data_IF_570503491089
#
_entry.id   IF_570503491089
#
_cell.length_a   1.000
_cell.length_b   1.000
_cell.length_c   1.000
_cell.angle_alpha   90.00
_cell.angle_beta   90.00
_cell.angle_gamma   90.00
#
_symmetry.space_group_name_H-M   'P 1'
#
loop_
_entity.id
_entity.type
_entity.pdbx_description
1 polymer ?
2 non-polymer ?
3 non-polymer ?
4 non-polymer ?
5 non-polymer ?
6 water ?
#
# COMPACT_ATOMS: atom_id res chain seq x y z
N UNK A 1 -2.65 -0.54 23.23
CA UNK A 1 -3.37 -1.04 22.03
C UNK A 1 -4.76 -0.44 21.90
N UNK A 2 -4.88 0.61 21.08
CA UNK A 2 -6.15 1.32 20.86
C UNK A 2 -7.33 0.37 20.75
N UNK A 3 -8.33 0.57 21.61
CA UNK A 3 -9.54 -0.23 21.57
C UNK A 3 -10.51 0.33 20.54
N UNK A 4 -11.48 -0.48 20.13
CA UNK A 4 -12.56 0.00 19.28
C UNK A 4 -13.41 1.01 20.04
N UNK A 5 -13.85 0.61 21.23
CA UNK A 5 -14.67 1.47 22.08
C UNK A 5 -13.94 2.77 22.38
N UNK A 6 -12.64 2.67 22.57
CA UNK A 6 -11.80 3.83 22.79
C UNK A 6 -11.89 4.79 21.59
N UNK A 7 -12.21 4.24 20.43
CA UNK A 7 -12.28 5.04 19.19
C UNK A 7 -13.73 5.47 18.91
N UNK A 8 -14.66 4.52 19.02
CA UNK A 8 -16.07 4.79 18.80
C UNK A 8 -16.57 5.89 19.72
N UNK A 9 -16.14 5.82 20.99
CA UNK A 9 -16.54 6.79 21.99
C UNK A 9 -15.84 8.14 21.82
N UNK A 10 -14.81 8.18 20.98
CA UNK A 10 -14.19 9.46 20.62
C UNK A 10 -14.94 10.07 19.44
N UNK A 11 -15.41 9.19 18.56
CA UNK A 11 -16.19 9.57 17.40
C UNK A 11 -17.61 9.98 17.80
N UNK A 12 -18.06 9.49 18.95
CA UNK A 12 -19.39 9.84 19.46
C UNK A 12 -19.46 11.29 19.93
N UNK A 13 -18.31 11.84 20.28
CA UNK A 13 -18.24 13.22 20.73
C UNK A 13 -18.03 14.13 19.53
N UNK A 14 -18.04 13.53 18.34
CA UNK A 14 -17.88 14.27 17.09
C UNK A 14 -19.20 14.91 16.69
N UNK A 15 -19.12 16.11 16.13
CA UNK A 15 -20.25 16.72 15.43
C UNK A 15 -20.55 15.98 14.13
N UNK A 16 -21.54 15.09 14.15
CA UNK A 16 -21.83 14.21 13.02
C UNK A 16 -22.37 14.91 11.78
N UNK A 17 -22.52 16.24 11.86
CA UNK A 17 -22.99 17.02 10.72
C UNK A 17 -21.81 17.66 10.03
N UNK A 18 -20.65 17.62 10.68
CA UNK A 18 -19.45 18.31 10.21
C UNK A 18 -18.22 17.39 10.08
N UNK A 19 -18.47 16.13 9.75
CA UNK A 19 -17.40 15.14 9.65
C UNK A 19 -16.52 15.37 8.43
N UNK A 20 -15.23 15.50 8.67
CA UNK A 20 -14.26 15.73 7.60
C UNK A 20 -13.40 14.48 7.35
N UNK A 21 -12.69 14.50 6.25
CA UNK A 21 -11.75 13.43 5.95
C UNK A 21 -10.35 14.03 5.97
N UNK A 22 -9.46 13.40 6.72
CA UNK A 22 -8.09 13.91 6.84
C UNK A 22 -7.04 12.86 6.46
N UNK A 23 -5.89 13.34 6.03
CA UNK A 23 -4.77 12.48 5.70
C UNK A 23 -3.51 13.30 5.63
N UNK A 24 -2.37 12.62 5.66
CA UNK A 24 -1.09 13.30 5.52
C UNK A 24 -0.85 13.59 4.05
N UNK A 25 -0.33 14.78 3.75
CA UNK A 25 -0.11 15.19 2.38
C UNK A 25 1.05 14.48 1.70
N UNK A 26 0.81 13.24 1.27
CA UNK A 26 1.81 12.47 0.54
C UNK A 26 1.23 11.13 0.11
N UNK A 27 2.04 10.35 -0.58
CA UNK A 27 1.71 8.97 -0.95
C UNK A 27 0.55 8.85 -1.94
N UNK A 28 -0.67 9.02 -1.46
CA UNK A 28 -1.87 8.95 -2.30
C UNK A 28 -2.90 10.03 -1.93
N UNK A 29 -2.44 11.05 -1.20
CA UNK A 29 -3.37 12.00 -0.61
C UNK A 29 -4.14 12.83 -1.66
N UNK A 30 -3.57 13.03 -2.84
CA UNK A 30 -4.21 13.85 -3.85
C UNK A 30 -5.61 13.37 -4.22
N UNK A 31 -5.77 12.07 -4.44
CA UNK A 31 -7.11 11.52 -4.75
C UNK A 31 -7.91 11.11 -3.52
N UNK A 32 -7.23 10.86 -2.40
CA UNK A 32 -7.91 10.71 -1.13
C UNK A 32 -8.67 12.00 -0.83
N UNK A 33 -8.00 13.13 -1.04
CA UNK A 33 -8.59 14.43 -0.73
C UNK A 33 -9.56 14.89 -1.82
N UNK A 34 -9.15 14.78 -3.08
CA UNK A 34 -10.05 15.08 -4.20
C UNK A 34 -11.30 14.22 -4.14
N UNK A 35 -11.12 12.93 -3.90
CA UNK A 35 -12.25 12.00 -3.81
C UNK A 35 -13.22 12.40 -2.72
N UNK A 36 -12.68 12.85 -1.59
CA UNK A 36 -13.48 13.32 -0.47
C UNK A 36 -14.31 14.54 -0.85
N UNK A 37 -13.68 15.54 -1.46
CA UNK A 37 -14.38 16.72 -1.93
C UNK A 37 -15.50 16.36 -2.88
N UNK A 38 -15.21 15.44 -3.82
CA UNK A 38 -16.20 15.02 -4.81
C UNK A 38 -17.40 14.34 -4.14
N UNK A 39 -17.18 13.75 -2.97
CA UNK A 39 -18.28 13.13 -2.23
C UNK A 39 -18.96 14.09 -1.25
N UNK A 40 -18.51 15.34 -1.24
CA UNK A 40 -19.17 16.38 -0.44
C UNK A 40 -18.52 16.69 0.89
N UNK A 41 -17.39 16.03 1.17
CA UNK A 41 -16.68 16.26 2.42
C UNK A 41 -15.81 17.49 2.36
N UNK A 42 -15.61 18.12 3.52
CA UNK A 42 -14.52 19.06 3.68
C UNK A 42 -13.27 18.25 4.08
N UNK A 43 -12.10 18.67 3.62
CA UNK A 43 -10.89 17.86 3.74
C UNK A 43 -9.80 18.53 4.56
N UNK A 44 -9.07 17.72 5.33
CA UNK A 44 -7.93 18.20 6.11
C UNK A 44 -6.63 17.53 5.66
N UNK A 45 -5.63 18.33 5.33
CA UNK A 45 -4.35 17.82 4.88
C UNK A 45 -3.21 18.21 5.82
N UNK A 46 -2.63 17.23 6.50
CA UNK A 46 -1.41 17.50 7.26
C UNK A 46 -0.25 17.74 6.30
N UNK A 47 0.41 18.88 6.43
CA UNK A 47 1.49 19.23 5.53
C UNK A 47 2.61 20.01 6.26
N UNK A 48 3.60 20.47 5.49
CA UNK A 48 4.72 21.23 6.06
C UNK A 48 5.30 22.14 5.00
N UNK A 49 6.01 23.18 5.42
CA UNK A 49 6.64 24.10 4.49
C UNK A 49 7.59 23.33 3.59
N UNK A 50 7.59 23.68 2.30
CA UNK A 50 8.42 22.99 1.33
C UNK A 50 7.73 21.81 0.64
N UNK A 51 6.67 21.29 1.25
CA UNK A 51 5.97 20.14 0.70
C UNK A 51 4.45 20.33 0.50
N UNK A 52 4.02 21.59 0.56
CA UNK A 52 2.58 21.89 0.58
C UNK A 52 2.06 22.38 -0.76
N UNK A 53 2.98 22.77 -1.66
CA UNK A 53 2.62 23.33 -2.95
C UNK A 53 1.66 22.49 -3.81
N UNK A 54 1.89 21.16 -3.90
CA UNK A 54 1.01 20.35 -4.74
C UNK A 54 -0.44 20.39 -4.27
N UNK A 55 -0.63 20.43 -2.95
CA UNK A 55 -1.95 20.40 -2.34
C UNK A 55 -2.65 21.76 -2.40
N UNK A 56 -1.85 22.82 -2.53
CA UNK A 56 -2.38 24.15 -2.68
C UNK A 56 -2.78 24.41 -4.12
N UNK A 57 -1.95 23.97 -5.06
CA UNK A 57 -2.18 24.26 -6.45
C UNK A 57 -3.24 23.35 -7.06
N UNK A 58 -3.38 22.15 -6.51
CA UNK A 58 -4.42 21.24 -6.98
C UNK A 58 -5.74 21.49 -6.24
N UNK A 59 -5.67 22.30 -5.18
CA UNK A 59 -6.84 22.81 -4.45
C UNK A 59 -7.73 21.73 -3.87
N UNK A 60 -7.12 20.70 -3.30
CA UNK A 60 -7.86 19.54 -2.82
C UNK A 60 -8.07 19.56 -1.31
N UNK A 61 -7.47 20.54 -0.66
CA UNK A 61 -7.51 20.60 0.80
C UNK A 61 -8.21 21.88 1.24
N UNK A 62 -9.20 21.74 2.10
CA UNK A 62 -9.92 22.89 2.61
C UNK A 62 -9.18 23.47 3.81
N UNK A 63 -8.63 22.59 4.65
CA UNK A 63 -7.88 23.03 5.83
C UNK A 63 -6.49 22.40 5.86
N UNK A 64 -5.49 23.19 6.22
CA UNK A 64 -4.11 22.70 6.37
C UNK A 64 -3.68 22.70 7.82
N UNK A 65 -3.22 21.55 8.29
CA UNK A 65 -2.51 21.46 9.57
C UNK A 65 -1.01 21.36 9.30
N UNK A 66 -0.30 22.48 9.43
CA UNK A 66 1.14 22.50 9.21
C UNK A 66 1.93 21.91 10.38
N UNK A 67 2.95 21.13 10.06
CA UNK A 67 3.89 20.61 11.06
C UNK A 67 5.31 21.01 10.70
N UNK A 68 6.21 20.91 11.68
CA UNK A 68 7.63 21.22 11.47
C UNK A 68 8.26 20.15 10.60
N UNK A 69 7.98 18.90 10.96
CA UNK A 69 8.39 17.73 10.21
C UNK A 69 7.27 16.72 10.35
N UNK A 70 7.13 15.82 9.36
CA UNK A 70 6.01 14.88 9.37
C UNK A 70 6.07 13.92 10.55
N UNK A 71 7.19 13.91 11.26
CA UNK A 71 7.30 13.03 12.41
C UNK A 71 6.39 13.51 13.54
N UNK A 72 6.02 14.79 13.48
CA UNK A 72 5.21 15.41 14.53
C UNK A 72 3.74 14.97 14.53
N UNK A 73 3.32 14.24 13.49
CA UNK A 73 1.92 13.85 13.34
C UNK A 73 1.47 12.84 14.39
N UNK A 74 2.43 12.31 15.14
CA UNK A 74 2.12 11.45 16.27
C UNK A 74 1.79 12.31 17.49
N UNK A 75 2.31 13.54 17.50
CA UNK A 75 2.15 14.45 18.63
C UNK A 75 0.70 14.63 19.06
N UNK A 76 0.49 14.67 20.37
CA UNK A 76 -0.84 14.79 20.92
C UNK A 76 -1.51 16.09 20.46
N UNK A 77 -0.69 17.08 20.12
CA UNK A 77 -1.21 18.36 19.64
C UNK A 77 -1.95 18.23 18.31
N UNK A 78 -1.42 17.40 17.42
CA UNK A 78 -2.03 17.21 16.11
C UNK A 78 -3.25 16.31 16.22
N UNK A 79 -3.17 15.30 17.09
CA UNK A 79 -4.32 14.45 17.34
C UNK A 79 -5.52 15.28 17.79
N UNK A 80 -5.27 16.38 18.50
CA UNK A 80 -6.36 17.22 19.02
C UNK A 80 -6.99 18.11 17.96
N UNK A 81 -6.17 18.80 17.17
CA UNK A 81 -6.67 19.57 16.05
C UNK A 81 -7.57 18.68 15.18
N UNK A 82 -7.09 17.46 14.92
CA UNK A 82 -7.84 16.50 14.11
C UNK A 82 -9.17 16.12 14.72
N UNK A 83 -9.19 15.94 16.04
CA UNK A 83 -10.41 15.56 16.72
C UNK A 83 -11.40 16.72 16.78
N UNK A 84 -10.87 17.94 16.83
CA UNK A 84 -11.70 19.15 16.90
C UNK A 84 -12.29 19.49 15.54
N UNK A 85 -11.74 18.88 14.50
CA UNK A 85 -12.21 19.10 13.14
C UNK A 85 -13.13 17.98 12.73
N UNK A 86 -13.39 17.07 13.66
CA UNK A 86 -14.25 15.90 13.41
C UNK A 86 -13.72 15.03 12.27
N UNK A 87 -12.40 15.00 12.15
CA UNK A 87 -11.71 14.28 11.08
C UNK A 87 -11.70 12.77 11.25
N UNK A 88 -12.06 12.06 10.20
CA UNK A 88 -11.75 10.63 10.09
C UNK A 88 -10.48 10.55 9.24
N UNK A 89 -9.43 9.95 9.80
CA UNK A 89 -8.14 9.85 9.11
C UNK A 89 -8.09 8.70 8.12
N UNK A 90 -7.66 8.98 6.90
CA UNK A 90 -7.42 7.91 5.92
C UNK A 90 -5.92 7.59 5.89
N UNK A 91 -5.55 6.38 6.32
CA UNK A 91 -4.16 6.03 6.46
C UNK A 91 -3.55 5.56 5.14
N UNK A 92 -2.25 5.81 4.98
CA UNK A 92 -1.52 5.30 3.84
C UNK A 92 -0.04 5.12 4.19
N UNK A 93 0.72 4.56 3.25
CA UNK A 93 2.13 4.25 3.45
C UNK A 93 2.94 5.30 4.19
N UNK A 94 2.96 6.51 3.66
CA UNK A 94 3.74 7.60 4.24
C UNK A 94 3.28 7.97 5.64
N UNK A 95 1.98 7.81 5.89
CA UNK A 95 1.41 8.22 7.17
C UNK A 95 1.82 7.23 8.25
N UNK A 96 1.69 5.94 7.95
CA UNK A 96 2.08 4.89 8.86
C UNK A 96 3.58 4.99 9.17
N UNK A 97 4.38 5.31 8.15
CA UNK A 97 5.82 5.44 8.32
C UNK A 97 6.20 6.63 9.19
N UNK A 98 5.68 7.81 8.86
CA UNK A 98 6.06 9.04 9.56
C UNK A 98 5.48 9.08 10.97
N UNK A 99 4.32 8.46 11.15
CA UNK A 99 3.69 8.44 12.46
C UNK A 99 4.37 7.40 13.33
N UNK A 100 4.87 6.34 12.68
CA UNK A 100 5.41 5.20 13.38
C UNK A 100 4.29 4.22 13.63
N UNK A 101 4.44 3.01 13.12
CA UNK A 101 3.39 2.00 13.18
C UNK A 101 2.99 1.65 14.60
N UNK A 102 3.92 1.76 15.54
CA UNK A 102 3.60 1.49 16.94
C UNK A 102 2.76 2.63 17.53
N UNK A 103 3.13 3.86 17.22
CA UNK A 103 2.31 5.01 17.59
C UNK A 103 0.91 4.91 16.99
N UNK A 104 0.82 4.35 15.79
CA UNK A 104 -0.47 4.18 15.12
C UNK A 104 -1.35 3.18 15.86
N UNK A 105 -0.74 2.10 16.36
CA UNK A 105 -1.51 1.00 16.92
C UNK A 105 -2.05 1.28 18.33
N UNK A 106 -1.42 2.22 19.04
CA UNK A 106 -1.81 2.48 20.44
C UNK A 106 -1.54 3.89 20.98
N UNK A 107 -1.10 4.80 20.13
CA UNK A 107 -0.84 6.18 20.57
C UNK A 107 -1.56 7.21 19.69
N UNK A 108 -2.24 6.76 18.64
CA UNK A 108 -2.90 7.68 17.71
C UNK A 108 -4.42 7.67 17.90
N UNK A 109 -4.89 8.55 18.78
CA UNK A 109 -6.30 8.54 19.21
C UNK A 109 -7.23 9.35 18.30
N UNK A 110 -7.20 9.05 17.01
CA UNK A 110 -8.10 9.67 16.04
C UNK A 110 -8.78 8.56 15.27
N UNK A 111 -10.09 8.69 15.02
CA UNK A 111 -10.78 7.67 14.25
C UNK A 111 -10.10 7.49 12.91
N UNK A 112 -10.04 6.26 12.43
CA UNK A 112 -9.23 5.95 11.28
C UNK A 112 -9.99 4.99 10.40
N UNK A 113 -10.05 5.29 9.10
CA UNK A 113 -10.71 4.41 8.17
C UNK A 113 -9.92 3.10 7.98
N UNK A 114 -10.60 1.96 8.14
CA UNK A 114 -9.97 0.66 7.97
C UNK A 114 -9.82 -0.15 9.25
N UNK A 115 -9.10 -1.27 9.12
CA UNK A 115 -8.82 -2.17 10.24
C UNK A 115 -7.42 -1.87 10.80
N UNK A 116 -7.38 -1.09 11.87
CA UNK A 116 -6.15 -0.65 12.51
C UNK A 116 -5.16 -1.78 12.81
N UNK A 117 -5.69 -2.90 13.30
CA UNK A 117 -4.85 -4.02 13.71
C UNK A 117 -4.07 -4.61 12.54
N UNK A 118 -4.71 -4.66 11.37
CA UNK A 118 -4.16 -5.38 10.23
C UNK A 118 -3.03 -4.63 9.54
N UNK A 119 -2.76 -3.40 9.98
CA UNK A 119 -1.70 -2.61 9.40
C UNK A 119 -0.31 -3.19 9.68
N UNK A 120 -0.21 -4.06 10.68
CA UNK A 120 1.08 -4.63 10.97
C UNK A 120 1.25 -6.01 10.36
N UNK A 121 0.16 -6.55 9.83
CA UNK A 121 0.24 -7.76 9.03
C UNK A 121 0.80 -7.47 7.64
N UNK A 122 0.90 -6.18 7.29
CA UNK A 122 1.47 -5.79 6.01
C UNK A 122 2.93 -5.38 6.19
N UNK A 123 3.31 -5.10 7.43
CA UNK A 123 4.64 -4.57 7.73
C UNK A 123 5.64 -5.68 8.05
N UNK A 124 5.11 -6.84 8.45
CA UNK A 124 5.95 -7.97 8.82
C UNK A 124 5.83 -9.08 7.80
N UNK A 125 6.96 -9.42 7.19
CA UNK A 125 7.03 -10.42 6.13
C UNK A 125 6.48 -11.78 6.56
N UNK A 126 6.67 -12.13 7.83
CA UNK A 126 6.16 -13.37 8.40
C UNK A 126 4.63 -13.44 8.43
N UNK A 127 4.00 -12.35 8.84
CA UNK A 127 2.52 -12.26 8.85
C UNK A 127 1.94 -12.25 7.44
N UNK A 128 2.50 -11.41 6.58
CA UNK A 128 2.11 -11.36 5.18
C UNK A 128 2.08 -12.75 4.57
N UNK A 129 3.22 -13.44 4.65
CA UNK A 129 3.35 -14.76 4.04
C UNK A 129 2.38 -15.75 4.64
N UNK A 130 2.21 -15.67 5.95
CA UNK A 130 1.22 -16.47 6.67
C UNK A 130 -0.15 -16.25 6.03
N UNK A 131 -0.58 -14.99 6.01
CA UNK A 131 -1.86 -14.62 5.40
C UNK A 131 -1.99 -15.13 3.97
N UNK A 132 -1.05 -14.77 3.11
CA UNK A 132 -1.10 -15.15 1.70
C UNK A 132 -1.10 -16.67 1.49
N UNK A 133 -0.27 -17.36 2.26
CA UNK A 133 -0.19 -18.81 2.19
C UNK A 133 -1.49 -19.44 2.68
N UNK A 134 -1.97 -18.99 3.83
CA UNK A 134 -3.19 -19.54 4.41
C UNK A 134 -4.44 -19.19 3.61
N UNK A 135 -4.43 -18.04 2.93
CA UNK A 135 -5.52 -17.67 2.05
C UNK A 135 -5.51 -18.54 0.80
N UNK A 136 -4.39 -19.23 0.57
CA UNK A 136 -4.27 -20.11 -0.59
C UNK A 136 -3.85 -19.37 -1.84
N UNK A 137 -3.04 -18.33 -1.70
CA UNK A 137 -2.55 -17.59 -2.88
C UNK A 137 -1.14 -18.04 -3.28
N UNK A 138 -0.89 -18.06 -4.58
CA UNK A 138 0.44 -18.35 -5.12
C UNK A 138 1.44 -17.29 -4.71
N UNK A 139 2.57 -17.73 -4.19
CA UNK A 139 3.67 -16.86 -3.82
C UNK A 139 4.96 -17.43 -4.41
N UNK A 140 6.02 -16.61 -4.48
CA UNK A 140 7.33 -17.10 -4.92
C UNK A 140 7.91 -18.11 -3.92
N UNK A 141 8.63 -19.10 -4.41
CA UNK A 141 9.32 -20.05 -3.52
C UNK A 141 10.31 -19.30 -2.63
N UNK A 142 10.31 -19.64 -1.34
CA UNK A 142 11.29 -19.06 -0.43
C UNK A 142 12.50 -19.98 -0.32
N UNK A 143 13.67 -19.38 -0.13
CA UNK A 143 14.90 -20.14 0.08
C UNK A 143 15.54 -19.76 1.42
N UNK A 144 15.75 -20.75 2.28
CA UNK A 144 16.28 -20.50 3.61
C UNK A 144 17.71 -19.94 3.62
N UNK A 145 18.57 -20.46 2.74
CA UNK A 145 19.96 -19.98 2.69
C UNK A 145 20.52 -19.97 1.27
N UNK A 146 21.58 -19.17 1.05
CA UNK A 146 22.25 -19.08 -0.24
C UNK A 146 22.61 -20.46 -0.80
N UNK A 147 22.82 -21.42 0.09
CA UNK A 147 23.17 -22.79 -0.32
C UNK A 147 22.00 -23.53 -0.96
N UNK A 148 20.78 -23.01 -0.80
CA UNK A 148 19.60 -23.69 -1.33
C UNK A 148 19.25 -23.25 -2.75
N UNK A 149 20.01 -22.30 -3.29
CA UNK A 149 19.73 -21.72 -4.59
C UNK A 149 19.94 -22.72 -5.72
N UNK A 150 18.86 -23.01 -6.44
CA UNK A 150 18.91 -23.97 -7.55
C UNK A 150 18.28 -23.37 -8.80
N UNK A 151 18.09 -22.06 -8.80
CA UNK A 151 17.55 -21.36 -9.95
C UNK A 151 17.90 -19.88 -9.86
N UNK A 152 17.19 -19.06 -10.63
CA UNK A 152 17.37 -17.63 -10.49
C UNK A 152 16.51 -17.15 -9.33
N UNK A 153 17.11 -16.34 -8.46
CA UNK A 153 16.42 -15.83 -7.30
C UNK A 153 16.60 -14.33 -7.24
N UNK A 154 15.69 -13.66 -6.54
CA UNK A 154 15.90 -12.27 -6.19
C UNK A 154 16.18 -12.22 -4.70
N UNK A 155 17.08 -11.33 -4.28
CA UNK A 155 17.44 -11.26 -2.86
C UNK A 155 17.17 -9.88 -2.28
N UNK A 156 16.38 -9.86 -1.21
CA UNK A 156 15.95 -8.61 -0.61
C UNK A 156 16.54 -8.39 0.78
N UNK A 157 17.12 -7.21 0.98
CA UNK A 157 17.64 -6.81 2.27
C UNK A 157 16.92 -5.55 2.74
N UNK A 158 16.35 -5.59 3.96
CA UNK A 158 15.87 -4.37 4.59
C UNK A 158 17.05 -3.50 5.07
N UNK A 159 17.67 -2.78 4.14
CA UNK A 159 18.83 -1.94 4.46
C UNK A 159 18.75 -0.56 3.85
N UNK A 160 19.68 -0.26 2.95
CA UNK A 160 19.74 1.07 2.33
C UNK A 160 18.84 1.17 1.10
N UNK A 164 16.91 -0.58 -3.58
CA UNK A 164 18.34 -0.32 -3.42
C UNK A 164 19.11 -1.50 -2.81
N UNK A 165 18.46 -2.20 -1.89
CA UNK A 165 19.02 -3.41 -1.32
C UNK A 165 18.51 -4.66 -2.02
N UNK A 166 18.96 -4.87 -3.26
CA UNK A 166 18.51 -5.99 -4.07
C UNK A 166 19.64 -6.49 -4.96
N UNK A 167 19.62 -7.78 -5.25
CA UNK A 167 20.38 -8.32 -6.38
C UNK A 167 19.77 -9.62 -6.86
N UNK A 168 20.17 -10.03 -8.06
CA UNK A 168 19.70 -11.27 -8.66
C UNK A 168 20.84 -12.29 -8.69
N UNK A 169 20.54 -13.54 -8.41
CA UNK A 169 21.57 -14.58 -8.40
C UNK A 169 21.03 -15.87 -9.00
N UNK A 170 21.89 -16.61 -9.68
CA UNK A 170 21.51 -17.92 -10.23
C UNK A 170 22.30 -19.09 -9.62
N UNK A 171 23.17 -18.79 -8.66
CA UNK A 171 23.93 -19.82 -7.93
C UNK A 171 24.35 -19.33 -6.55
N UNK A 172 24.70 -20.28 -5.70
CA UNK A 172 25.24 -19.96 -4.38
C UNK A 172 26.48 -19.09 -4.52
N UNK A 173 27.38 -19.48 -5.42
CA UNK A 173 28.59 -18.70 -5.67
C UNK A 173 28.29 -17.27 -6.07
N UNK A 174 27.38 -17.09 -7.01
CA UNK A 174 27.01 -15.74 -7.44
C UNK A 174 26.44 -14.92 -6.28
N UNK A 175 25.64 -15.56 -5.44
CA UNK A 175 25.10 -14.89 -4.27
C UNK A 175 26.19 -14.19 -3.44
N UNK A 176 27.29 -14.90 -3.18
CA UNK A 176 28.36 -14.31 -2.36
C UNK A 176 29.20 -13.29 -3.12
N UNK A 177 29.42 -13.55 -4.41
CA UNK A 177 30.11 -12.58 -5.25
C UNK A 177 29.40 -11.23 -5.14
N UNK A 178 28.07 -11.25 -5.31
CA UNK A 178 27.28 -10.01 -5.31
C UNK A 178 27.08 -9.39 -3.93
N UNK A 179 26.84 -10.23 -2.93
CA UNK A 179 26.74 -9.73 -1.55
C UNK A 179 28.00 -8.95 -1.20
N UNK A 180 29.17 -9.56 -1.45
CA UNK A 180 30.47 -8.92 -1.20
C UNK A 180 30.63 -7.60 -1.95
N UNK A 181 30.29 -7.62 -3.23
CA UNK A 181 30.33 -6.41 -4.04
C UNK A 181 29.58 -5.28 -3.35
N UNK A 182 28.35 -5.56 -2.92
CA UNK A 182 27.51 -4.56 -2.27
C UNK A 182 28.03 -4.16 -0.89
N UNK A 183 28.77 -5.06 -0.26
CA UNK A 183 29.36 -4.80 1.05
C UNK A 183 30.53 -3.84 0.94
N UNK A 184 31.50 -4.21 0.09
CA UNK A 184 32.69 -3.38 -0.13
C UNK A 184 32.33 -2.06 -0.78
N UNK A 185 31.11 -1.97 -1.33
CA UNK A 185 30.64 -0.78 -2.01
C UNK A 185 29.90 0.13 -1.04
N UNK A 186 29.63 -0.39 0.15
CA UNK A 186 29.01 0.38 1.22
C UNK A 186 27.51 0.54 1.06
N UNK A 187 26.82 -0.58 0.84
CA UNK A 187 25.37 -0.57 0.67
C UNK A 187 24.75 -1.58 1.65
N UNK A 188 25.51 -2.64 1.95
CA UNK A 188 25.05 -3.67 2.85
C UNK A 188 26.09 -3.97 3.92
N UNK A 189 25.62 -4.13 5.15
CA UNK A 189 26.48 -4.59 6.24
C UNK A 189 26.17 -6.06 6.48
N UNK A 190 27.06 -6.76 7.18
CA UNK A 190 26.89 -8.20 7.42
C UNK A 190 25.58 -8.52 8.13
N UNK A 191 25.01 -7.52 8.78
CA UNK A 191 23.74 -7.68 9.48
C UNK A 191 22.62 -7.81 8.47
N UNK A 192 22.70 -7.00 7.41
CA UNK A 192 21.75 -7.08 6.30
C UNK A 192 21.95 -8.39 5.53
N UNK A 193 23.20 -8.77 5.32
CA UNK A 193 23.55 -9.98 4.57
C UNK A 193 23.02 -11.26 5.23
N UNK A 194 22.88 -11.22 6.55
CA UNK A 194 22.30 -12.35 7.29
C UNK A 194 20.78 -12.29 7.21
N UNK A 195 20.25 -11.07 7.22
CA UNK A 195 18.82 -10.83 7.10
C UNK A 195 18.29 -11.15 5.70
N UNK A 196 19.20 -11.33 4.76
CA UNK A 196 18.87 -11.60 3.37
C UNK A 196 17.66 -12.50 3.19
N UNK A 197 16.66 -12.00 2.46
CA UNK A 197 15.51 -12.81 2.08
C UNK A 197 15.64 -13.24 0.63
N UNK A 198 15.70 -14.54 0.41
CA UNK A 198 15.90 -15.10 -0.92
C UNK A 198 14.63 -15.75 -1.39
N UNK A 199 14.15 -15.35 -2.57
CA UNK A 199 13.00 -16.02 -3.15
C UNK A 199 13.12 -16.23 -4.65
N UNK A 200 12.37 -17.20 -5.14
CA UNK A 200 12.27 -17.44 -6.57
C UNK A 200 12.09 -16.12 -7.33
N UNK A 201 12.88 -15.93 -8.38
CA UNK A 201 12.67 -14.79 -9.25
C UNK A 201 11.58 -15.18 -10.24
N UNK A 202 10.43 -14.50 -10.14
CA UNK A 202 9.31 -14.80 -11.04
C UNK A 202 9.43 -13.98 -12.32
N UNK A 203 9.39 -14.67 -13.46
CA UNK A 203 9.53 -13.99 -14.74
C UNK A 203 8.15 -13.84 -15.38
N UNK A 204 7.67 -12.61 -15.42
CA UNK A 204 6.34 -12.34 -15.93
C UNK A 204 5.98 -10.87 -15.92
N UNK A 205 4.69 -10.60 -16.10
CA UNK A 205 4.21 -9.23 -16.23
C UNK A 205 3.63 -8.73 -14.90
N UNK A 206 4.00 -7.53 -14.51
CA UNK A 206 3.55 -6.93 -13.27
C UNK A 206 2.12 -6.39 -13.32
N UNK A 207 1.27 -6.93 -12.44
CA UNK A 207 -0.05 -6.34 -12.19
C UNK A 207 -0.19 -6.09 -10.70
N UNK A 208 -0.17 -4.81 -10.31
CA UNK A 208 -0.53 -4.42 -8.95
C UNK A 208 -2.03 -4.18 -8.92
N UNK A 209 -2.76 -5.11 -8.33
CA UNK A 209 -4.22 -5.09 -8.43
C UNK A 209 -4.83 -4.40 -7.22
N UNK A 210 -5.62 -3.36 -7.48
CA UNK A 210 -6.20 -2.58 -6.40
C UNK A 210 -7.66 -2.98 -6.17
N UNK A 211 -7.91 -3.54 -4.99
CA UNK A 211 -9.24 -3.99 -4.60
C UNK A 211 -9.83 -3.05 -3.53
N UNK A 212 -11.14 -3.14 -3.35
CA UNK A 212 -11.81 -2.47 -2.26
C UNK A 212 -12.81 -3.46 -1.67
N UNK A 213 -12.67 -3.77 -0.39
CA UNK A 213 -13.70 -4.57 0.29
C UNK A 213 -14.65 -3.63 1.02
N UNK A 214 -15.92 -3.70 0.62
CA UNK A 214 -16.95 -2.92 1.28
C UNK A 214 -17.61 -3.77 2.35
N UNK A 215 -17.40 -3.43 3.63
CA UNK A 215 -18.07 -4.15 4.71
C UNK A 215 -19.57 -3.82 4.74
N UNK A 216 -19.95 -2.67 4.19
CA UNK A 216 -21.37 -2.32 4.05
C UNK A 216 -22.04 -3.27 3.07
N UNK A 217 -21.39 -3.51 1.94
CA UNK A 217 -21.96 -4.40 0.91
C UNK A 217 -21.47 -5.84 1.03
N UNK A 218 -20.51 -6.09 1.91
CA UNK A 218 -19.82 -7.39 2.00
C UNK A 218 -19.43 -7.90 0.62
N UNK A 219 -18.60 -7.13 -0.09
CA UNK A 219 -18.25 -7.40 -1.47
C UNK A 219 -16.84 -6.92 -1.74
N UNK A 220 -16.07 -7.73 -2.46
CA UNK A 220 -14.73 -7.31 -2.91
C UNK A 220 -14.88 -6.72 -4.30
N UNK A 221 -14.41 -5.50 -4.48
CA UNK A 221 -14.53 -4.82 -5.78
C UNK A 221 -13.15 -4.67 -6.41
N UNK A 222 -13.09 -4.74 -7.74
CA UNK A 222 -11.87 -4.40 -8.47
C UNK A 222 -11.95 -2.96 -8.96
N UNK A 223 -10.97 -2.15 -8.53
CA UNK A 223 -10.94 -0.72 -8.83
C UNK A 223 -9.98 -0.33 -9.94
N UNK A 224 -8.83 -1.00 -10.00
CA UNK A 224 -7.87 -0.72 -11.06
C UNK A 224 -6.57 -1.51 -10.94
N UNK A 225 -5.65 -1.28 -11.87
CA UNK A 225 -4.36 -1.97 -11.88
C UNK A 225 -3.29 -1.05 -12.43
N UNK A 226 -2.08 -1.19 -11.91
CA UNK A 226 -0.89 -0.53 -12.47
C UNK A 226 0.31 -1.47 -12.52
N UNK A 227 1.31 -1.10 -13.30
CA UNK A 227 2.62 -1.74 -13.19
C UNK A 227 3.61 -0.71 -12.64
N UNK A 228 4.57 -1.19 -11.85
CA UNK A 228 5.52 -0.30 -11.20
C UNK A 228 6.52 0.21 -12.22
N UNK A 229 7.02 1.41 -11.95
CA UNK A 229 8.03 2.05 -12.78
C UNK A 229 9.15 2.36 -11.80
N UNK A 230 10.22 1.56 -11.86
CA UNK A 230 11.26 1.56 -10.83
C UNK A 230 12.64 1.96 -11.37
N UNK A 231 13.41 2.67 -10.56
CA UNK A 231 14.75 3.11 -10.94
C UNK A 231 15.79 2.48 -9.99
N UNK A 232 16.92 2.01 -10.52
CA UNK A 232 17.36 2.25 -11.89
C UNK A 232 16.95 1.16 -12.86
N UNK A 233 16.30 0.12 -12.35
CA UNK A 233 16.09 -1.08 -13.14
C UNK A 233 15.42 -0.82 -14.50
N UNK A 234 14.36 0.00 -14.51
CA UNK A 234 13.64 0.24 -15.76
C UNK A 234 14.41 1.17 -16.70
N UNK A 235 15.39 1.88 -16.15
CA UNK A 235 16.40 2.57 -16.97
C UNK A 235 17.52 1.63 -17.43
N UNK A 236 17.93 0.73 -16.53
CA UNK A 236 19.01 -0.22 -16.82
C UNK A 236 18.69 -1.12 -18.02
N UNK A 237 17.52 -1.75 -17.99
CA UNK A 237 17.10 -2.67 -19.03
C UNK A 237 16.71 -1.97 -20.33
N UNK A 238 16.79 -0.65 -20.32
CA UNK A 238 16.53 0.11 -21.54
C UNK A 238 17.84 0.41 -22.26
N UNK A 239 18.95 -0.07 -21.70
CA UNK A 239 20.28 0.02 -22.32
C UNK A 239 20.50 -1.26 -23.11
N UNK A 240 20.94 -1.15 -24.38
CA UNK A 240 21.15 -2.38 -25.17
C UNK A 240 22.14 -3.31 -24.48
N UNK A 241 21.92 -4.62 -24.63
CA UNK A 241 22.71 -5.64 -23.92
C UNK A 241 24.22 -5.44 -24.08
N UNK A 242 24.66 -5.16 -25.30
CA UNK A 242 26.09 -4.96 -25.58
C UNK A 242 26.68 -3.86 -24.71
N UNK A 243 25.94 -2.77 -24.55
CA UNK A 243 26.37 -1.71 -23.65
C UNK A 243 26.24 -2.06 -22.16
N UNK A 244 25.21 -2.82 -21.79
CA UNK A 244 25.07 -3.22 -20.40
C UNK A 244 26.28 -4.03 -19.95
N UNK A 245 26.77 -4.90 -20.83
CA UNK A 245 27.92 -5.74 -20.53
C UNK A 245 29.20 -4.94 -20.34
N UNK A 246 29.27 -3.76 -20.94
CA UNK A 246 30.43 -2.89 -20.77
C UNK A 246 30.36 -2.03 -19.52
N UNK A 247 29.28 -2.15 -18.76
CA UNK A 247 29.08 -1.30 -17.59
C UNK A 247 29.23 -2.08 -16.30
N UNK A 248 29.65 -1.37 -15.25
CA UNK A 248 29.66 -1.96 -13.91
C UNK A 248 28.51 -1.34 -13.14
N UNK A 249 27.32 -1.91 -13.32
CA UNK A 249 26.13 -1.30 -12.74
C UNK A 249 25.24 -2.35 -12.08
N UNK A 250 24.83 -2.07 -10.85
CA UNK A 250 23.90 -2.95 -10.17
C UNK A 250 22.47 -2.42 -10.27
N UNK A 251 21.49 -3.33 -10.46
CA UNK A 251 20.09 -2.95 -10.50
C UNK A 251 19.57 -2.51 -9.14
N UNK A 252 18.83 -1.41 -9.11
CA UNK A 252 18.06 -1.04 -7.92
C UNK A 252 16.59 -0.95 -8.30
N UNK A 253 15.72 -1.01 -7.30
CA UNK A 253 14.28 -1.11 -7.55
C UNK A 253 13.50 -0.07 -6.74
N UNK A 254 13.93 1.18 -6.81
CA UNK A 254 13.26 2.27 -6.12
C UNK A 254 12.00 2.67 -6.88
N UNK A 255 10.86 2.61 -6.20
CA UNK A 255 9.59 3.01 -6.81
C UNK A 255 9.63 4.49 -7.19
N UNK A 256 9.48 4.79 -8.47
CA UNK A 256 9.45 6.19 -8.91
C UNK A 256 8.10 6.61 -9.50
N UNK A 257 7.26 5.65 -9.87
CA UNK A 257 6.02 5.98 -10.56
C UNK A 257 5.25 4.74 -10.96
N UNK A 258 4.16 4.95 -11.69
CA UNK A 258 3.29 3.86 -12.13
C UNK A 258 2.74 4.09 -13.51
N UNK A 259 2.42 2.99 -14.18
CA UNK A 259 1.93 3.00 -15.54
C UNK A 259 0.64 2.20 -15.50
N UNK A 260 -0.43 2.70 -16.13
CA UNK A 260 -1.69 1.95 -16.16
C UNK A 260 -1.58 0.71 -17.02
N UNK A 261 -2.32 -0.32 -16.63
CA UNK A 261 -2.36 -1.56 -17.38
C UNK A 261 -3.71 -2.19 -17.12
N UNK A 262 -4.19 -2.99 -18.07
CA UNK A 262 -5.37 -3.80 -17.87
C UNK A 262 -4.96 -5.23 -18.16
N UNK A 263 -5.65 -6.16 -17.52
CA UNK A 263 -5.33 -7.56 -17.64
C UNK A 263 -6.22 -8.21 -18.71
N UNK A 264 -5.75 -9.33 -19.24
CA UNK A 264 -6.53 -10.16 -20.15
C UNK A 264 -7.83 -10.55 -19.44
N UNK A 265 -8.97 -10.34 -20.10
CA UNK A 265 -10.25 -10.43 -19.38
C UNK A 265 -10.55 -11.82 -18.83
N UNK A 266 -10.18 -12.88 -19.55
CA UNK A 266 -10.35 -14.25 -19.06
C UNK A 266 -9.65 -14.51 -17.72
N UNK A 267 -8.80 -13.58 -17.28
CA UNK A 267 -8.08 -13.77 -16.03
C UNK A 267 -8.77 -13.10 -14.85
N UNK A 268 -9.89 -12.42 -15.10
CA UNK A 268 -10.56 -11.70 -14.02
C UNK A 268 -11.19 -12.62 -12.97
N UNK A 269 -11.70 -13.79 -13.40
CA UNK A 269 -12.16 -14.71 -12.36
C UNK A 269 -11.06 -15.11 -11.38
N UNK A 270 -9.84 -15.28 -11.87
CA UNK A 270 -8.70 -15.56 -11.00
C UNK A 270 -8.45 -14.35 -10.10
N UNK A 271 -8.44 -13.17 -10.71
CA UNK A 271 -8.22 -11.92 -9.98
C UNK A 271 -9.21 -11.74 -8.82
N UNK A 272 -10.49 -11.98 -9.09
CA UNK A 272 -11.52 -11.81 -8.09
C UNK A 272 -11.43 -12.89 -7.02
N UNK A 273 -11.18 -14.13 -7.44
CA UNK A 273 -10.99 -15.24 -6.50
C UNK A 273 -9.86 -14.96 -5.52
N UNK A 274 -8.78 -14.35 -6.01
CA UNK A 274 -7.64 -14.01 -5.18
C UNK A 274 -8.02 -13.00 -4.10
N UNK A 275 -8.76 -11.97 -4.50
CA UNK A 275 -9.26 -10.99 -3.54
C UNK A 275 -10.28 -11.60 -2.58
N UNK A 276 -11.16 -12.43 -3.11
CA UNK A 276 -12.13 -13.11 -2.25
C UNK A 276 -11.43 -13.94 -1.17
N UNK A 277 -10.44 -14.74 -1.59
CA UNK A 277 -9.69 -15.60 -0.68
C UNK A 277 -8.93 -14.82 0.37
N UNK A 278 -8.24 -13.76 -0.03
CA UNK A 278 -7.50 -12.93 0.92
C UNK A 278 -8.45 -12.39 1.99
N UNK A 279 -9.62 -11.96 1.55
CA UNK A 279 -10.62 -11.37 2.44
C UNK A 279 -11.23 -12.38 3.41
N UNK A 280 -11.63 -13.53 2.90
CA UNK A 280 -12.19 -14.61 3.72
C UNK A 280 -11.22 -15.04 4.82
N UNK A 281 -9.93 -15.15 4.49
CA UNK A 281 -8.95 -15.59 5.46
C UNK A 281 -8.61 -14.49 6.47
N UNK A 282 -8.48 -13.26 6.00
CA UNK A 282 -8.11 -12.15 6.90
C UNK A 282 -9.22 -11.86 7.91
N UNK A 283 -10.44 -12.24 7.57
CA UNK A 283 -11.55 -12.14 8.52
C UNK A 283 -11.28 -13.04 9.72
N UNK A 284 -10.87 -14.28 9.42
CA UNK A 284 -10.51 -15.26 10.46
C UNK A 284 -9.28 -14.86 11.24
N UNK A 285 -8.23 -14.44 10.55
CA UNK A 285 -6.94 -14.20 11.21
C UNK A 285 -6.87 -12.87 11.94
N UNK A 286 -7.52 -11.83 11.40
CA UNK A 286 -7.47 -10.51 12.04
C UNK A 286 -8.82 -9.79 11.95
N UNK A 287 -9.80 -10.18 12.80
CA UNK A 287 -11.14 -9.60 12.73
C UNK A 287 -11.14 -8.07 12.92
N UNK A 288 -11.97 -7.35 12.14
CA UNK A 288 -12.94 -7.82 11.14
C UNK A 288 -12.37 -8.15 9.75
N UNK A 289 -11.04 -8.11 9.61
CA UNK A 289 -10.42 -8.46 8.34
C UNK A 289 -9.98 -7.24 7.55
N UNK A 290 -10.01 -7.37 6.23
CA UNK A 290 -9.70 -6.27 5.33
C UNK A 290 -10.84 -5.27 5.29
N UNK A 291 -10.53 -4.00 5.47
CA UNK A 291 -11.55 -2.96 5.40
C UNK A 291 -11.13 -1.92 4.36
N UNK A 292 -11.85 -1.85 3.24
CA UNK A 292 -11.55 -0.86 2.23
C UNK A 292 -10.50 -1.29 1.25
N UNK A 293 -9.55 -0.39 0.93
CA UNK A 293 -8.55 -0.64 -0.10
C UNK A 293 -7.49 -1.65 0.31
N UNK A 294 -7.19 -2.58 -0.60
CA UNK A 294 -6.01 -3.43 -0.47
C UNK A 294 -5.47 -3.78 -1.84
N UNK A 295 -4.18 -4.07 -1.89
CA UNK A 295 -3.49 -4.32 -3.16
C UNK A 295 -2.77 -5.66 -3.14
N UNK A 296 -2.96 -6.46 -4.20
CA UNK A 296 -2.07 -7.60 -4.46
C UNK A 296 -1.09 -7.21 -5.54
N UNK A 297 0.21 -7.23 -5.21
CA UNK A 297 1.26 -6.93 -6.18
C UNK A 297 1.76 -8.23 -6.77
N UNK A 298 1.45 -8.46 -8.03
CA UNK A 298 1.65 -9.78 -8.60
C UNK A 298 2.49 -9.78 -9.88
N UNK A 299 2.91 -10.97 -10.26
CA UNK A 299 3.58 -11.19 -11.52
C UNK A 299 2.86 -12.30 -12.24
N UNK A 300 2.56 -12.09 -13.51
CA UNK A 300 1.85 -13.10 -14.27
C UNK A 300 2.84 -13.93 -15.08
N UNK A 301 3.01 -15.19 -14.70
CA UNK A 301 3.95 -16.06 -15.40
C UNK A 301 3.36 -16.52 -16.72
N UNK A 302 4.15 -17.26 -17.49
CA UNK A 302 3.73 -17.66 -18.82
C UNK A 302 2.61 -18.70 -18.77
N UNK A 303 2.38 -19.26 -17.60
CA UNK A 303 1.24 -20.17 -17.43
C UNK A 303 -0.04 -19.46 -16.99
N UNK A 304 -0.07 -18.13 -17.10
CA UNK A 304 -1.22 -17.32 -16.72
C UNK A 304 -1.61 -17.51 -15.26
N UNK A 305 -0.60 -17.62 -14.40
CA UNK A 305 -0.83 -17.71 -12.98
C UNK A 305 -0.26 -16.45 -12.40
N UNK A 306 -1.07 -15.78 -11.58
CA UNK A 306 -0.61 -14.58 -10.89
C UNK A 306 0.10 -14.96 -9.60
N UNK A 307 1.35 -14.54 -9.47
CA UNK A 307 2.13 -14.85 -8.28
C UNK A 307 2.30 -13.58 -7.46
N UNK A 308 1.84 -13.61 -6.24
CA UNK A 308 1.85 -12.43 -5.38
C UNK A 308 3.15 -12.35 -4.59
N UNK A 309 3.95 -11.34 -4.90
CA UNK A 309 5.22 -11.17 -4.22
C UNK A 309 5.11 -10.13 -3.12
N UNK A 310 3.98 -9.46 -3.06
CA UNK A 310 3.76 -8.40 -2.09
C UNK A 310 2.26 -8.08 -1.96
N UNK A 311 1.89 -7.45 -0.85
CA UNK A 311 0.51 -7.01 -0.64
C UNK A 311 0.50 -5.84 0.32
N UNK A 312 -0.57 -5.04 0.26
CA UNK A 312 -0.79 -3.98 1.23
C UNK A 312 -2.20 -4.12 1.80
N UNK A 313 -2.39 -3.64 3.03
CA UNK A 313 -3.66 -3.79 3.72
C UNK A 313 -4.33 -2.43 3.85
N UNK A 314 -3.79 -1.46 3.12
CA UNK A 314 -4.43 -0.17 2.96
C UNK A 314 -4.22 0.29 1.52
N UNK A 315 -4.37 1.59 1.26
CA UNK A 315 -4.30 2.08 -0.10
C UNK A 315 -2.85 2.10 -0.58
N UNK A 316 -2.65 1.53 -1.78
CA UNK A 316 -1.33 1.42 -2.40
C UNK A 316 -1.07 2.59 -3.33
N UNK A 317 0.18 3.06 -3.34
CA UNK A 317 0.60 4.17 -4.19
C UNK A 317 0.18 4.05 -5.65
N UNK A 318 0.03 2.83 -6.15
CA UNK A 318 -0.33 2.62 -7.54
C UNK A 318 -1.69 3.17 -7.93
N UNK A 319 -2.55 3.45 -6.94
CA UNK A 319 -3.87 4.03 -7.20
C UNK A 319 -3.78 5.41 -7.84
N UNK A 320 -2.62 6.04 -7.71
CA UNK A 320 -2.38 7.32 -8.35
C UNK A 320 -2.51 7.26 -9.88
N UNK A 321 -2.27 6.09 -10.46
CA UNK A 321 -2.37 5.92 -11.90
C UNK A 321 -3.79 6.13 -12.42
N UNK A 322 -4.81 5.94 -11.58
CA UNK A 322 -6.20 6.22 -11.98
C UNK A 322 -6.92 7.25 -11.12
N UNK A 323 -6.28 8.40 -10.87
CA UNK A 323 -6.91 9.45 -10.09
C UNK A 323 -8.10 10.07 -10.83
N UNK A 324 -8.11 9.89 -12.15
CA UNK A 324 -9.18 10.43 -13.00
C UNK A 324 -10.08 9.29 -13.42
N UNK A 325 -10.06 8.21 -12.65
CA UNK A 325 -10.80 7.00 -12.98
C UNK A 325 -9.99 6.09 -13.90
N UNK A 326 -10.39 4.84 -13.97
CA UNK A 326 -9.71 3.88 -14.85
C UNK A 326 -10.72 3.02 -15.58
N UNK A 327 -10.25 2.15 -16.49
CA UNK A 327 -11.11 1.22 -17.23
C UNK A 327 -12.02 0.33 -16.38
N UNK A 328 -11.53 -0.11 -15.23
CA UNK A 328 -12.33 -0.94 -14.32
C UNK A 328 -13.28 -0.11 -13.43
N UNK A 329 -12.78 0.97 -12.86
CA UNK A 329 -13.59 1.80 -11.95
C UNK A 329 -14.76 2.47 -12.70
N UNK A 330 -14.59 2.69 -14.00
CA UNK A 330 -15.62 3.24 -14.87
C UNK A 330 -16.84 2.34 -15.01
N UNK A 331 -16.66 1.03 -14.95
CA UNK A 331 -17.74 0.11 -15.30
C UNK A 331 -18.94 0.17 -14.35
N UNK A 332 -18.68 0.46 -13.08
CA UNK A 332 -19.74 0.49 -12.07
C UNK A 332 -20.88 1.46 -12.40
N UNK A 333 -20.53 2.70 -12.68
CA UNK A 333 -21.53 3.75 -12.92
C UNK A 333 -21.14 4.71 -14.03
N UNK A 334 -20.17 4.31 -14.86
CA UNK A 334 -19.65 5.16 -15.91
C UNK A 334 -19.06 6.48 -15.41
N UNK A 335 -18.41 6.43 -14.27
CA UNK A 335 -17.83 7.64 -13.68
C UNK A 335 -16.29 7.56 -13.59
N UNK A 336 -15.62 8.73 -13.57
CA UNK A 336 -14.17 8.78 -13.34
C UNK A 336 -13.79 8.55 -11.86
N UNK A 337 -14.07 7.34 -11.37
CA UNK A 337 -13.94 7.03 -9.94
C UNK A 337 -12.51 6.63 -9.54
N UNK A 338 -11.92 7.41 -8.64
CA UNK A 338 -10.62 7.04 -8.06
C UNK A 338 -10.84 6.17 -6.84
N UNK A 339 -9.76 5.57 -6.32
CA UNK A 339 -9.82 4.84 -5.07
C UNK A 339 -10.14 5.81 -3.94
N UNK A 340 -9.50 6.97 -3.96
CA UNK A 340 -9.77 8.01 -2.97
C UNK A 340 -11.27 8.33 -2.87
N UNK A 341 -11.93 8.38 -4.02
CA UNK A 341 -13.36 8.68 -4.03
C UNK A 341 -14.20 7.52 -3.55
N UNK A 342 -13.74 6.30 -3.85
CA UNK A 342 -14.42 5.10 -3.38
C UNK A 342 -14.34 4.95 -1.86
N UNK A 343 -13.22 5.36 -1.30
CA UNK A 343 -13.06 5.40 0.16
C UNK A 343 -14.07 6.39 0.79
N UNK A 344 -14.07 7.62 0.28
CA UNK A 344 -14.96 8.68 0.78
C UNK A 344 -16.45 8.31 0.70
N UNK A 345 -16.82 7.61 -0.35
CA UNK A 345 -18.18 7.18 -0.54
C UNK A 345 -18.58 6.14 0.51
N UNK A 346 -17.64 5.26 0.87
CA UNK A 346 -17.92 4.26 1.88
C UNK A 346 -18.15 4.97 3.21
N UNK A 347 -17.36 5.99 3.46
CA UNK A 347 -17.52 6.82 4.65
C UNK A 347 -18.88 7.54 4.62
N UNK A 348 -19.21 8.12 3.47
CA UNK A 348 -20.51 8.78 3.27
C UNK A 348 -21.65 7.82 3.59
N UNK A 349 -21.72 6.70 2.87
CA UNK A 349 -22.77 5.73 3.12
C UNK A 349 -22.81 5.37 4.60
N UNK A 350 -21.67 4.96 5.15
CA UNK A 350 -21.65 4.48 6.52
C UNK A 350 -22.36 5.48 7.45
N UNK A 351 -21.98 6.76 7.36
CA UNK A 351 -22.63 7.80 8.15
C UNK A 351 -24.15 7.87 7.94
N UNK A 352 -24.57 7.86 6.69
CA UNK A 352 -25.98 7.92 6.33
C UNK A 352 -26.78 6.70 6.79
N UNK A 353 -26.12 5.55 6.90
CA UNK A 353 -26.81 4.33 7.28
C UNK A 353 -26.57 4.01 8.74
N UNK A 354 -25.83 4.89 9.41
CA UNK A 354 -25.47 4.69 10.81
C UNK A 354 -24.73 3.36 11.03
N UNK A 355 -23.72 3.11 10.19
CA UNK A 355 -22.93 1.90 10.27
C UNK A 355 -21.46 2.24 10.28
N UNK A 356 -21.12 3.32 10.99
CA UNK A 356 -19.76 3.79 11.04
C UNK A 356 -18.85 2.75 11.71
N UNK A 357 -19.45 1.88 12.51
CA UNK A 357 -18.71 0.89 13.28
C UNK A 357 -18.19 -0.22 12.37
N UNK A 358 -18.64 -0.23 11.12
CA UNK A 358 -18.18 -1.23 10.19
C UNK A 358 -16.93 -0.80 9.44
N UNK A 359 -16.51 0.46 9.60
CA UNK A 359 -15.46 0.99 8.76
C UNK A 359 -14.39 1.77 9.49
N UNK A 360 -14.59 2.04 10.78
CA UNK A 360 -13.56 2.79 11.51
C UNK A 360 -13.00 2.00 12.70
N UNK A 361 -11.80 2.39 13.12
CA UNK A 361 -11.14 1.74 14.24
C UNK A 361 -9.94 2.56 14.65
#
# INVERSE_FOLDING_TARGET
>A
MISKDEILEIFDKYNKDEITIATLGSHTSLHILKGAKLEGFSTVCITMKGRDVPYKRFKVADKFIYVDNFSDIKNEEIQEKLRELNSIVVPHGSFIAYCGLDNVENSFLVPMFGNRRILRWESERSLEGKLLREAGLRVPKKYESPEDIDGTVIVKFPGARGGRGYFIASSTEEFYKKAEDLKKRGILTDEDIANAHIEEYVVGTNFCIHYFYSPLKDEVELLGMDKRYESNIDGLVRIPAKDQLEMNINPSYVITGNIPVVIRESLLPQVFEMGDKLVAKAKELVPPGMIGPFCLQSLCNENLELVVFEMSARVDGGTNSFMNGGPYSFLYNGEPLSMGQRIAREIKMALQLDMIDKIIS
#
